data_IF_819533953635
#
_entry.id   IF_819533953635
#
_cell.length_a   1.000
_cell.length_b   1.000
_cell.length_c   1.000
_cell.angle_alpha   90.00
_cell.angle_beta   90.00
_cell.angle_gamma   90.00
#
_symmetry.space_group_name_H-M   'P 1'
#
loop_
_entity.id
_entity.type
_entity.pdbx_description
1 polymer ?
#
# COMPACT_ATOMS: atom_id res chain seq x y z
N UNK A 1 14.33 4.51 14.08
CA UNK A 1 13.42 4.53 13.50
C UNK A 1 13.42 6.25 13.68
N UNK A 2 14.33 7.31 13.56
CA UNK A 2 14.48 8.81 13.32
C UNK A 2 14.80 8.98 12.56
N UNK A 3 14.62 8.50 10.82
CA UNK A 3 15.17 8.97 9.99
C UNK A 3 13.97 9.31 8.65
N UNK A 4 12.83 8.68 9.03
CA UNK A 4 11.77 8.94 8.27
C UNK A 4 10.90 10.49 8.19
N UNK A 5 11.85 11.25 9.05
CA UNK A 5 10.81 12.59 9.65
C UNK A 5 11.56 13.69 8.98
N UNK A 6 12.57 13.49 7.99
CA UNK A 6 12.61 14.35 7.29
C UNK A 6 12.56 14.40 5.23
N UNK A 7 11.06 15.14 4.91
CA UNK A 7 10.81 15.31 4.09
C UNK A 7 11.51 15.21 2.92
N UNK A 8 11.68 13.59 2.10
CA UNK A 8 12.82 13.16 1.20
C UNK A 8 12.36 13.52 -0.07
N UNK A 9 11.14 13.51 -0.64
CA UNK A 9 11.08 14.66 -1.56
C UNK A 9 11.42 15.98 -1.32
N UNK A 10 11.10 16.49 -0.40
CA UNK A 10 11.70 18.17 -0.01
C UNK A 10 13.14 18.05 -0.54
N UNK A 11 14.05 17.37 0.09
CA UNK A 11 15.75 17.39 0.11
C UNK A 11 15.88 16.93 -1.37
N UNK A 12 14.92 15.74 -2.16
CA UNK A 12 15.39 15.67 -3.48
C UNK A 12 14.50 16.77 -4.46
N UNK A 13 13.44 17.61 -4.17
CA UNK A 13 13.59 18.52 -4.83
C UNK A 13 14.74 19.84 -4.84
N UNK A 14 14.80 19.86 -3.62
CA UNK A 14 16.00 20.84 -3.70
C UNK A 14 17.41 20.88 -4.17
N UNK A 15 18.22 19.06 -4.35
CA UNK A 15 18.65 18.66 -5.01
C UNK A 15 18.79 19.22 -6.63
N UNK A 16 17.62 18.60 -7.32
CA UNK A 16 16.61 19.06 -8.49
C UNK A 16 16.96 20.78 -8.76
N UNK A 17 16.63 21.05 -7.92
CA UNK A 17 16.62 22.83 -8.19
C UNK A 17 18.35 23.37 -8.27
N UNK A 18 19.18 22.73 -7.34
CA UNK A 18 20.34 23.16 -7.08
C UNK A 18 21.55 22.36 -8.76
N UNK A 19 21.16 21.18 -8.77
CA UNK A 19 20.91 20.47 -10.46
C UNK A 19 21.02 21.18 -11.47
N UNK A 20 20.02 21.41 -11.52
CA UNK A 20 19.29 22.51 -12.52
C UNK A 20 20.18 24.19 -12.55
N UNK A 21 21.00 24.33 -11.92
CA UNK A 21 21.33 25.56 -11.33
C UNK A 21 22.85 25.43 -12.08
N UNK A 22 23.21 24.19 -11.60
CA UNK A 22 24.68 23.97 -11.94
C UNK A 22 24.47 23.52 -13.40
N UNK A 23 23.64 22.77 -14.08
CA UNK A 23 23.61 23.09 -15.47
C UNK A 23 23.59 23.52 -16.51
N UNK A 24 22.75 24.92 -15.75
CA UNK A 24 22.69 26.63 -16.19
C UNK A 24 24.20 26.82 -16.15
N UNK A 25 24.46 27.09 -15.03
CA UNK A 25 25.63 27.93 -15.01
C UNK A 25 26.83 27.05 -16.21
N UNK A 26 26.82 25.24 -15.97
CA UNK A 26 27.71 25.13 -17.21
C UNK A 26 27.59 25.42 -18.57
N UNK A 27 26.58 25.45 -18.60
CA UNK A 27 25.98 25.77 -20.33
C UNK A 27 26.29 27.15 -20.52
N UNK A 28 26.12 28.46 -19.18
CA UNK A 28 26.63 29.79 -19.69
C UNK A 28 27.98 29.72 -19.59
N UNK A 29 29.13 28.66 -18.83
CA UNK A 29 30.33 29.12 -19.32
C UNK A 29 30.83 28.38 -19.95
N UNK A 30 29.99 27.20 -20.64
CA UNK A 30 30.76 26.84 -22.26
C UNK A 30 30.03 27.21 -23.38
N UNK A 31 29.23 28.49 -23.34
CA UNK A 31 28.40 29.00 -24.32
C UNK A 31 29.08 29.20 -25.76
N UNK A 32 29.96 29.62 -25.36
CA UNK A 32 31.27 29.85 -26.96
C UNK A 32 31.27 28.35 -27.60
N UNK A 33 31.99 27.28 -26.86
CA UNK A 33 31.65 26.24 -27.19
C UNK A 33 30.84 25.54 -27.74
N UNK A 34 29.52 25.91 -27.08
CA UNK A 34 28.33 25.11 -27.37
C UNK A 34 27.99 25.81 -28.67
N UNK A 35 27.79 27.07 -28.63
CA UNK A 35 27.40 27.67 -29.96
C UNK A 35 28.24 27.26 -31.20
N UNK A 36 29.60 27.09 -30.74
CA UNK A 36 30.61 26.57 -32.20
C UNK A 36 30.00 25.18 -32.26
N UNK A 37 30.13 24.17 -31.27
CA UNK A 37 29.81 22.79 -31.75
C UNK A 37 28.77 22.58 -32.41
N UNK A 38 27.48 23.70 -31.87
CA UNK A 38 25.88 23.00 -32.10
C UNK A 38 25.47 24.16 -33.35
N UNK A 39 25.35 25.42 -33.15
CA UNK A 39 25.18 26.52 -33.93
C UNK A 39 25.97 27.04 -35.31
N UNK A 40 27.09 27.00 -35.30
CA UNK A 40 28.11 27.13 -36.27
C UNK A 40 28.25 25.67 -37.18
N UNK A 41 28.27 24.71 -36.73
CA UNK A 41 29.07 23.13 -37.46
C UNK A 41 27.78 22.68 -37.66
N UNK A 42 26.24 23.03 -37.56
CA UNK A 42 25.45 22.01 -38.22
C UNK A 42 24.20 22.92 -39.68
N UNK A 43 25.20 22.28 -40.87
CA UNK A 43 24.57 22.87 -42.08
C UNK A 43 23.06 22.25 -42.32
N UNK A 44 22.55 21.34 -41.75
CA UNK A 44 21.73 20.03 -42.08
C UNK A 44 20.52 20.77 -40.98
N UNK A 45 19.36 21.72 -41.43
CA UNK A 45 17.69 21.54 -40.70
C UNK A 45 18.00 20.67 -39.71
N UNK A 46 17.81 19.48 -40.18
CA UNK A 46 17.72 18.44 -39.47
C UNK A 46 18.55 17.81 -38.38
N UNK A 47 19.65 18.54 -37.91
CA UNK A 47 20.40 18.06 -36.61
C UNK A 47 19.32 19.21 -35.31
N UNK A 48 19.27 20.73 -36.27
CA UNK A 48 18.71 21.54 -35.17
C UNK A 48 17.09 20.74 -34.31
N UNK A 49 16.10 20.04 -35.53
CA UNK A 49 14.78 19.63 -35.40
C UNK A 49 15.21 18.62 -34.20
N UNK A 50 16.14 17.16 -34.55
CA UNK A 50 16.15 16.58 -33.76
C UNK A 50 16.56 16.78 -32.30
N UNK A 51 17.65 17.26 -32.45
CA UNK A 51 18.51 18.24 -30.92
C UNK A 51 17.12 18.78 -30.42
N UNK A 52 16.86 19.65 -30.76
CA UNK A 52 15.41 20.59 -30.46
C UNK A 52 14.72 19.58 -29.93
N UNK A 53 13.90 18.66 -30.76
CA UNK A 53 13.10 17.63 -30.17
C UNK A 53 13.34 16.90 -28.63
N UNK A 54 15.40 16.37 -28.93
CA UNK A 54 15.43 15.99 -27.67
C UNK A 54 15.00 16.81 -26.12
N UNK A 55 15.87 18.12 -26.31
CA UNK A 55 15.61 19.20 -25.34
C UNK A 55 14.10 19.79 -24.95
N UNK A 56 13.40 19.69 -26.03
CA UNK A 56 11.68 19.79 -25.59
C UNK A 56 11.45 18.34 -24.69
N UNK A 57 11.53 17.08 -25.34
CA UNK A 57 11.26 16.22 -24.26
C UNK A 57 11.93 16.14 -23.04
N UNK A 58 12.89 16.53 -22.99
CA UNK A 58 13.54 16.40 -21.92
C UNK A 58 13.41 17.79 -20.63
N UNK A 59 12.86 18.69 -21.57
CA UNK A 59 12.48 20.30 -20.50
C UNK A 59 11.05 19.57 -19.97
N UNK A 60 10.23 19.17 -20.62
CA UNK A 60 8.84 18.17 -20.80
C UNK A 60 8.75 17.63 -19.24
N UNK A 61 9.89 16.51 -19.83
CA UNK A 61 9.70 15.15 -18.46
C UNK A 61 10.55 16.10 -16.95
N UNK A 62 11.44 16.99 -17.12
CA UNK A 62 12.06 17.59 -15.65
C UNK A 62 10.59 18.44 -15.38
N UNK A 63 10.04 19.39 -16.00
CA UNK A 63 8.60 19.95 -15.57
C UNK A 63 7.68 18.80 -14.93
N UNK A 64 7.37 17.83 -16.02
CA UNK A 64 6.67 16.80 -15.10
C UNK A 64 7.15 15.68 -13.71
N UNK A 65 8.19 16.19 -13.47
CA UNK A 65 9.05 15.20 -12.24
C UNK A 65 8.80 16.25 -11.10
N UNK A 66 8.82 17.51 -11.54
CA UNK A 66 9.09 18.48 -10.69
C UNK A 66 7.64 18.75 -10.37
N UNK A 67 6.94 18.66 -10.94
CA UNK A 67 5.48 18.83 -10.50
C UNK A 67 4.73 17.39 -9.88
N UNK A 68 5.66 16.26 -10.00
CA UNK A 68 4.93 15.32 -9.28
C UNK A 68 5.83 14.96 -7.65
N UNK A 69 7.09 15.36 -7.91
CA UNK A 69 7.90 15.71 -6.63
C UNK A 69 7.13 17.20 -5.42
N UNK A 70 6.65 18.24 -6.74
CA UNK A 70 5.73 18.73 -5.56
C UNK A 70 4.89 18.39 -5.27
N UNK A 71 4.25 17.57 -5.51
CA UNK A 71 2.49 16.65 -4.99
C UNK A 71 3.27 15.86 -3.95
N UNK A 72 4.28 15.03 -4.03
CA UNK A 72 4.33 14.12 -3.00
C UNK A 72 5.19 15.31 -1.78
N UNK A 73 5.65 16.23 -2.08
CA UNK A 73 5.78 17.10 -0.62
C UNK A 73 4.76 17.57 -0.24
N UNK A 74 3.63 17.67 -0.83
CA UNK A 74 1.99 18.01 -0.05
C UNK A 74 1.63 16.76 0.85
N UNK A 75 1.95 15.66 -0.47
CA UNK A 75 1.23 14.47 0.56
C UNK A 75 2.17 13.79 1.73
N UNK A 76 3.45 14.37 1.66
CA UNK A 76 4.30 13.50 3.06
C UNK A 76 3.93 14.88 4.34
N UNK A 77 3.82 15.98 3.41
CA UNK A 77 3.31 16.69 4.83
C UNK A 77 2.24 16.42 5.85
N UNK A 78 1.38 16.38 4.48
CA UNK A 78 -0.12 15.65 5.10
C UNK A 78 -0.14 14.60 5.94
N UNK A 79 0.48 13.30 5.44
CA UNK A 79 0.60 11.84 5.81
C UNK A 79 1.43 12.56 7.15
N UNK A 80 2.56 13.56 7.63
CA UNK A 80 2.93 13.62 8.93
C UNK A 80 2.22 14.34 9.65
N UNK A 81 1.30 15.19 9.45
CA UNK A 81 0.40 16.18 10.47
C UNK A 81 -1.14 14.53 10.68
N UNK A 82 -1.36 13.96 9.84
CA UNK A 82 -2.30 12.94 10.18
C UNK A 82 -1.61 11.89 11.13
N UNK A 83 -0.51 11.43 10.76
CA UNK A 83 0.17 10.64 12.02
C UNK A 83 0.42 11.52 13.47
N UNK A 84 0.91 12.74 13.65
CA UNK A 84 0.82 13.12 14.27
C UNK A 84 -0.19 13.56 15.22
N UNK A 85 -1.56 13.98 14.76
CA UNK A 85 -2.51 13.69 15.58
C UNK A 85 -3.45 12.76 16.02
N UNK A 86 -2.88 11.38 15.10
CA UNK A 86 -3.23 10.21 15.89
C UNK A 86 -2.54 9.75 16.88
N UNK A 87 -1.56 10.18 17.16
CA UNK A 87 -0.51 10.13 17.89
C UNK A 87 -0.56 11.04 19.36
N UNK A 88 -1.27 12.11 19.26
CA UNK A 88 -2.02 13.05 20.20
C UNK A 88 -3.30 13.08 20.67
N UNK A 89 -4.14 11.63 19.85
CA UNK A 89 -5.23 12.07 20.37
C UNK A 89 -5.74 12.64 20.47
N UNK A 90 -6.20 13.83 19.20
CA UNK A 90 -6.57 14.87 19.23
C UNK A 90 -7.64 14.72 18.34
N UNK A 91 -8.85 14.90 18.64
CA UNK A 91 -9.96 15.63 17.78
C UNK A 91 -10.07 14.83 16.30
N UNK A 92 -10.72 15.32 15.55
CA UNK A 92 -10.41 14.77 14.17
C UNK A 92 -9.48 14.75 13.52
N UNK A 93 -8.78 13.24 13.23
CA UNK A 93 -7.32 13.74 12.66
C UNK A 93 -7.65 13.71 11.10
N UNK A 94 -8.36 14.01 10.33
CA UNK A 94 -8.41 14.36 9.05
C UNK A 94 -8.58 16.42 9.07
N UNK A 95 -8.46 17.25 9.97
CA UNK A 95 -8.65 18.32 10.28
C UNK A 95 -8.02 19.23 9.65
N UNK A 96 -8.03 19.93 8.53
CA UNK A 96 -7.15 20.50 8.14
C UNK A 96 -6.36 19.83 6.96
N UNK A 97 -6.49 18.76 7.06
CA UNK A 97 -6.10 17.56 5.93
C UNK A 97 -6.84 18.02 4.45
N UNK A 98 -6.34 18.19 3.29
CA UNK A 98 -7.07 17.85 2.41
C UNK A 98 -8.19 16.51 1.65
N UNK A 99 -9.02 16.42 1.43
CA UNK A 99 -9.73 15.45 1.29
C UNK A 99 -9.10 14.28 -0.49
N UNK A 100 -8.67 15.37 -1.16
CA UNK A 100 -7.85 14.94 -2.10
C UNK A 100 -6.41 14.09 -2.02
N UNK A 101 -5.90 14.36 -0.95
CA UNK A 101 -4.67 13.32 -0.41
C UNK A 101 -4.66 11.59 -0.24
N UNK A 102 -3.87 11.28 -0.51
CA UNK A 102 -3.56 9.69 -0.16
C UNK A 102 -4.18 9.16 0.77
N UNK A 103 -3.78 9.93 2.15
CA UNK A 103 -4.27 9.68 3.52
C UNK A 103 -5.34 10.00 3.86
N UNK A 104 -5.96 10.85 3.58
CA UNK A 104 -7.35 11.66 3.56
C UNK A 104 -8.33 10.28 2.97
N UNK A 105 -8.23 9.83 1.62
CA UNK A 105 -8.70 8.86 1.05
C UNK A 105 -8.50 7.48 1.63
N UNK A 106 -7.79 7.22 2.23
CA UNK A 106 -7.09 6.21 2.87
C UNK A 106 -8.14 5.92 3.87
N UNK A 107 -8.23 7.04 4.88
CA UNK A 107 -8.95 6.89 5.78
C UNK A 107 -10.19 6.98 5.78
N UNK A 108 -11.42 7.79 4.53
CA UNK A 108 -12.45 7.29 4.26
C UNK A 108 -12.86 6.17 3.64
N UNK A 109 -11.90 5.10 3.10
CA UNK A 109 -12.10 4.12 2.25
C UNK A 109 -12.00 2.96 3.27
N UNK A 110 -11.38 3.06 4.27
CA UNK A 110 -11.20 2.25 5.91
C UNK A 110 -12.50 2.96 6.18
N UNK A 111 -12.88 3.90 6.66
CA UNK A 111 -14.45 4.13 7.45
C UNK A 111 -15.46 3.70 6.57
N UNK A 112 -15.50 3.47 5.46
CA UNK A 112 -16.42 3.58 4.49
C UNK A 112 -16.68 1.61 4.75
N UNK A 113 -15.70 0.86 4.73
CA UNK A 113 -15.96 -0.36 4.87
C UNK A 113 -16.26 -1.10 5.61
N UNK A 114 -15.81 -0.17 7.22
CA UNK A 114 -16.03 -0.32 8.33
C UNK A 114 -17.93 0.01 8.70
N UNK A 115 -18.47 1.20 8.21
CA UNK A 115 -19.58 1.67 8.10
C UNK A 115 -20.73 0.50 7.15
N UNK A 116 -19.95 -0.13 6.60
CA UNK A 116 -20.74 -1.38 5.83
C UNK A 116 -20.41 -2.79 6.22
N UNK A 117 -20.03 -2.78 7.58
CA UNK A 117 -19.19 -3.94 8.49
C UNK A 117 -18.42 -4.96 7.14
N UNK A 118 -17.58 -4.53 6.22
CA UNK A 118 -16.92 -5.07 5.47
C UNK A 118 -15.51 -5.84 6.10
N UNK A 119 -15.27 -6.52 5.85
CA UNK A 119 -13.49 -7.12 5.97
C UNK A 119 -12.66 -6.05 5.73
N UNK A 120 -11.98 -5.68 6.05
CA UNK A 120 -11.01 -4.46 5.13
C UNK A 120 -9.59 -5.02 5.15
N UNK A 121 -9.71 -5.50 4.00
CA UNK A 121 -8.54 -6.14 3.16
C UNK A 121 -7.22 -5.34 2.81
N UNK A 122 -6.49 -5.13 3.80
CA UNK A 122 -5.70 -4.01 3.74
C UNK A 122 -4.89 -4.42 2.40
N UNK A 123 -4.27 -5.73 2.22
CA UNK A 123 -3.33 -6.07 0.42
C UNK A 123 -3.91 -5.24 -0.65
N UNK A 124 -5.45 -5.46 -0.76
CA UNK A 124 -6.06 -5.05 -1.51
C UNK A 124 -5.89 -3.60 -1.98
N UNK A 125 -6.42 -2.32 -0.21
CA UNK A 125 -6.20 -1.27 -0.24
C UNK A 125 -5.30 -0.53 -0.89
N UNK A 126 -3.45 -1.44 -0.15
CA UNK A 126 -2.42 -1.04 -0.73
C UNK A 126 -2.34 -1.19 -2.15
N UNK A 127 -2.19 -2.61 -2.84
CA UNK A 127 -2.41 -2.78 -4.06
C UNK A 127 -3.03 -1.50 -5.08
N UNK A 128 -4.10 -1.28 -4.80
CA UNK A 128 -5.15 -0.34 -5.22
C UNK A 128 -4.69 1.11 -5.46
N UNK A 129 -3.90 1.44 -4.29
CA UNK A 129 -3.15 2.70 -4.06
C UNK A 129 -2.05 2.47 -4.55
N UNK A 130 -1.17 1.69 -4.67
CA UNK A 130 0.44 1.61 -5.46
C UNK A 130 -0.27 1.35 -6.85
N UNK A 131 -1.18 0.70 -7.70
CA UNK A 131 -1.64 0.86 -8.84
C UNK A 131 -1.97 2.23 -9.38
N UNK A 132 -2.55 2.41 -8.48
CA UNK A 132 -3.16 4.43 -9.25
C UNK A 132 -2.01 5.14 -9.13
N UNK A 133 -0.68 5.37 -8.08
CA UNK A 133 -0.09 6.39 -7.99
C UNK A 133 0.90 5.83 -9.49
N UNK A 134 1.42 3.94 -9.37
CA UNK A 134 2.42 3.82 -10.63
C UNK A 134 2.08 4.53 -12.03
N UNK A 135 0.74 4.29 -11.97
CA UNK A 135 -0.23 4.76 -13.44
C UNK A 135 0.77 6.29 -13.93
N UNK A 136 0.96 7.53 -12.45
CA UNK A 136 1.49 8.54 -12.89
C UNK A 136 3.09 8.59 -12.99
N UNK A 137 4.06 7.66 -13.25
CA UNK A 137 5.04 7.41 -13.60
C UNK A 137 5.49 7.00 -14.70
N UNK A 138 4.40 6.92 -16.02
CA UNK A 138 4.32 6.45 -17.11
C UNK A 138 5.08 7.19 -18.14
N UNK A 139 4.75 8.55 -18.14
CA UNK A 139 5.12 9.62 -18.82
C UNK A 139 6.69 9.88 -18.67
N UNK A 140 7.52 9.96 -17.60
CA UNK A 140 8.27 9.92 -16.72
C UNK A 140 9.14 8.24 -17.37
N UNK A 141 8.61 7.41 -17.43
CA UNK A 141 9.27 6.21 -17.75
C UNK A 141 9.00 6.42 -19.30
N UNK A 142 8.50 6.72 -20.14
CA UNK A 142 8.19 7.56 -21.78
C UNK A 142 9.85 8.00 -21.64
N UNK A 143 9.58 9.03 -21.38
CA UNK A 143 10.35 10.03 -21.62
C UNK A 143 12.04 9.53 -21.72
N UNK A 144 12.26 8.34 -20.42
CA UNK A 144 13.37 8.22 -19.90
C UNK A 144 13.86 7.25 -21.04
N UNK A 145 13.26 6.26 -21.63
CA UNK A 145 12.99 5.20 -22.50
C UNK A 145 13.70 5.72 -23.85
N UNK A 146 12.56 6.90 -23.96
CA UNK A 146 12.38 7.54 -25.22
C UNK A 146 14.15 8.22 -26.15
N UNK A 147 14.68 8.95 -24.58
CA UNK A 147 16.23 9.85 -25.04
C UNK A 147 16.78 9.32 -25.16
N UNK A 148 17.12 8.39 -25.30
CA UNK A 148 18.19 7.23 -25.58
C UNK A 148 18.11 6.92 -27.62
N UNK A 149 17.05 6.54 -27.16
CA UNK A 149 16.29 5.91 -28.75
C UNK A 149 16.22 7.10 -29.64
N UNK A 150 15.62 8.76 -29.24
CA UNK A 150 16.02 9.63 -30.40
C UNK A 150 17.38 10.51 -30.29
N UNK A 151 18.18 9.83 -29.41
CA UNK A 151 19.43 10.24 -29.85
C UNK A 151 20.20 8.98 -31.17
N UNK A 152 19.78 8.42 -30.94
CA UNK A 152 20.39 6.98 -31.98
C UNK A 152 19.18 7.01 -33.12
N UNK A 153 18.28 7.43 -33.47
CA UNK A 153 17.56 8.27 -34.24
C UNK A 153 18.71 9.17 -34.71
N UNK A 154 19.12 10.13 -34.19
CA UNK A 154 19.29 11.26 -34.60
C UNK A 154 21.17 11.11 -35.24
N UNK A 155 21.58 10.09 -34.83
CA UNK A 155 22.77 9.42 -35.39
C UNK A 155 22.59 8.72 -37.10
N UNK A 156 21.26 8.15 -36.71
CA UNK A 156 21.00 7.39 -38.40
C UNK A 156 20.49 8.16 -39.36
N UNK A 157 20.01 9.03 -39.00
CA UNK A 157 19.26 10.48 -40.23
C UNK A 157 20.49 10.98 -40.21
N UNK A 158 21.33 11.27 -39.39
CA UNK A 158 22.57 12.51 -39.86
C UNK A 158 23.66 11.74 -40.72
N UNK A 159 23.98 10.35 -40.37
CA UNK A 159 24.71 9.24 -40.94
C UNK A 159 24.27 9.38 -42.32
N UNK A 160 23.04 8.91 -43.01
CA UNK A 160 21.72 8.90 -43.67
C UNK A 160 22.41 10.35 -45.30
N UNK A 161 21.81 11.65 -44.55
CA UNK A 161 22.33 12.88 -44.80
C UNK A 161 23.79 12.78 -45.43
N UNK A 162 24.88 11.94 -44.75
CA UNK A 162 26.57 11.90 -44.88
C UNK A 162 26.71 11.33 -46.07
N UNK A 163 26.03 10.15 -46.34
CA UNK A 163 26.19 9.07 -47.06
C UNK A 163 25.50 9.72 -48.70
N UNK A 164 24.51 10.24 -48.16
CA UNK A 164 23.47 11.22 -49.72
C UNK A 164 24.90 12.42 -50.20
N UNK A 165 25.25 13.32 -49.31
CA UNK A 165 26.21 14.31 -49.73
C UNK A 165 27.41 13.48 -50.54
N UNK A 166 27.96 12.58 -49.35
CA UNK A 166 28.86 11.53 -50.56
C UNK A 166 28.43 10.85 -51.58
N UNK A 167 27.40 10.35 -51.99
CA UNK A 167 26.57 9.86 -53.36
C UNK A 167 26.65 11.12 -54.70
N UNK A 168 26.25 12.31 -54.84
CA UNK A 168 26.84 13.07 -55.51
C UNK A 168 28.15 13.74 -55.77
N UNK A 169 29.15 13.63 -54.76
CA UNK A 169 30.42 13.84 -55.13
C UNK A 169 30.63 12.36 -56.44
N UNK A 170 30.32 11.55 -56.00
CA UNK A 170 30.93 10.31 -57.04
C UNK A 170 30.06 10.65 -58.22
N UNK A 171 29.12 11.42 -58.65
CA UNK A 171 28.43 11.65 -59.92
C UNK A 171 28.70 12.61 -60.78
N UNK A 172 29.93 13.89 -60.54
CA UNK A 172 30.42 14.75 -61.52
C UNK A 172 31.76 15.07 -61.49
N UNK A 173 32.52 14.50 -62.51
CA UNK A 173 33.62 15.11 -63.37
C UNK A 173 33.77 16.26 -63.86
N UNK A 174 33.32 17.13 -62.76
CA UNK A 174 34.00 18.96 -63.51
C UNK A 174 33.54 19.56 -62.02
N UNK A 175 34.16 20.06 -61.21
CA UNK A 175 34.61 21.20 -60.90
C UNK A 175 34.17 21.65 -59.91
N UNK A 176 33.01 21.33 -58.94
CA UNK A 176 32.27 22.18 -57.70
C UNK A 176 32.53 21.26 -56.79
N UNK A 177 33.99 21.57 -56.78
CA UNK A 177 34.88 21.17 -55.46
C UNK A 177 34.60 21.71 -53.97
N UNK A 178 33.41 22.19 -53.45
CA UNK A 178 33.56 23.40 -52.27
C UNK A 178 32.33 22.94 -51.31
N UNK A 179 31.29 22.27 -51.78
CA UNK A 179 30.05 22.34 -51.37
C UNK A 179 29.47 20.90 -50.66
N UNK A 180 29.95 19.78 -51.13
CA UNK A 180 29.19 18.75 -50.95
C UNK A 180 30.42 17.77 -49.84
N UNK A 181 31.70 18.16 -49.64
CA UNK A 181 32.38 17.15 -48.68
C UNK A 181 31.43 18.09 -47.16
N UNK A 182 31.34 19.27 -46.89
CA UNK A 182 30.89 19.74 -45.96
C UNK A 182 29.54 19.47 -45.49
N UNK A 183 28.90 18.58 -46.55
CA UNK A 183 27.82 17.63 -45.96
C UNK A 183 28.28 16.76 -45.22
N UNK A 184 28.96 15.88 -46.14
CA UNK A 184 29.41 14.62 -45.34
C UNK A 184 30.17 14.72 -43.40
N UNK A 185 30.88 16.24 -43.67
CA UNK A 185 31.82 16.06 -42.42
C UNK A 185 30.63 16.69 -41.21
N UNK A 186 29.48 17.65 -41.91
CA UNK A 186 28.59 18.23 -41.06
C UNK A 186 27.62 16.97 -40.69
N UNK A 187 27.17 16.24 -41.43
CA UNK A 187 26.38 14.56 -41.05
C UNK A 187 27.11 14.01 -40.11
N UNK A 188 28.35 13.62 -39.96
CA UNK A 188 28.88 13.04 -39.23
C UNK A 188 29.22 13.76 -37.95
N UNK A 189 29.37 15.04 -37.79
CA UNK A 189 29.40 16.00 -36.64
C UNK A 189 28.03 16.06 -35.67
N UNK A 190 27.20 16.27 -36.67
CA UNK A 190 25.70 15.83 -35.96
C UNK A 190 24.90 15.01 -35.69
N UNK A 191 25.69 13.75 -36.25
CA UNK A 191 25.22 12.50 -35.44
C UNK A 191 26.09 12.29 -34.41
N UNK A 192 27.19 12.55 -33.63
CA UNK A 192 27.33 12.74 -32.67
C UNK A 192 27.46 13.51 -31.73
N UNK A 193 26.79 14.89 -32.10
CA UNK A 193 26.02 15.87 -31.25
C UNK A 193 25.10 15.23 -30.54
N UNK A 194 23.67 14.85 -31.54
CA UNK A 194 23.00 14.30 -30.94
C UNK A 194 22.78 13.24 -30.42
N UNK A 195 23.87 12.24 -30.41
CA UNK A 195 24.41 11.30 -29.33
C UNK A 195 24.94 11.55 -27.79
N UNK A 196 25.45 12.54 -27.84
CA UNK A 196 26.01 13.48 -26.72
C UNK A 196 25.05 14.19 -26.01
N UNK A 197 24.20 14.90 -26.73
CA UNK A 197 22.60 15.35 -26.21
C UNK A 197 22.13 14.58 -25.15
N UNK A 198 21.23 13.68 -26.39
CA UNK A 198 20.75 12.30 -25.76
C UNK A 198 20.93 11.66 -24.72
N UNK A 199 22.95 11.29 -24.52
CA UNK A 199 23.14 10.52 -23.32
C UNK A 199 22.93 11.25 -22.01
N UNK A 200 23.48 12.98 -22.19
CA UNK A 200 23.76 13.70 -21.12
C UNK A 200 22.81 14.41 -20.64
N UNK A 201 21.37 14.18 -21.65
CA UNK A 201 19.71 14.21 -21.03
C UNK A 201 19.37 13.28 -20.13
N UNK A 202 19.60 12.03 -20.80
CA UNK A 202 19.29 10.42 -20.62
C UNK A 202 19.87 10.57 -18.84
N UNK A 203 20.98 10.54 -18.61
CA UNK A 203 21.63 10.70 -17.40
C UNK A 203 21.15 11.51 -16.59
N UNK A 204 21.42 12.32 -16.75
CA UNK A 204 20.66 13.67 -15.55
C UNK A 204 19.21 13.39 -15.53
N UNK A 205 18.30 13.24 -16.72
CA UNK A 205 17.15 12.71 -16.27
C UNK A 205 16.52 11.46 -15.36
N UNK A 206 17.21 10.72 -15.75
CA UNK A 206 17.36 9.05 -15.69
C UNK A 206 17.57 8.81 -13.87
N UNK A 207 18.64 10.11 -13.26
CA UNK A 207 18.70 10.12 -12.20
C UNK A 207 17.86 10.42 -11.36
N UNK A 208 17.01 11.58 -11.59
CA UNK A 208 15.88 11.97 -10.80
C UNK A 208 14.49 11.00 -11.11
N UNK A 209 14.53 10.68 -12.01
CA UNK A 209 13.17 9.60 -12.64
C UNK A 209 13.70 8.48 -11.38
N UNK A 210 14.87 7.80 -11.12
CA UNK A 210 15.44 7.02 -9.82
C UNK A 210 14.59 7.66 -8.57
N UNK A 211 15.25 9.09 -8.43
CA UNK A 211 14.78 9.34 -7.47
C UNK A 211 13.58 9.93 -6.60
N UNK A 212 12.78 10.01 -8.17
CA UNK A 212 11.50 10.07 -8.01
C UNK A 212 10.40 8.67 -7.62
N UNK A 213 10.94 7.74 -7.98
CA UNK A 213 10.38 6.19 -7.63
C UNK A 213 10.78 6.18 -6.08
N UNK A 214 12.05 6.41 -6.19
CA UNK A 214 12.23 6.29 -4.33
C UNK A 214 11.57 7.08 -3.54
N UNK A 215 11.25 7.91 -3.96
CA UNK A 215 10.49 8.91 -2.96
C UNK A 215 9.00 8.43 -2.79
N UNK A 216 8.26 8.04 -3.99
CA UNK A 216 7.12 7.33 -4.09
C UNK A 216 6.93 6.24 -3.51
N UNK A 217 8.03 5.15 -3.05
CA UNK A 217 8.13 4.20 -2.72
C UNK A 217 8.13 4.65 -0.99
N UNK A 218 8.56 5.28 -0.61
CA UNK A 218 8.73 5.56 0.72
C UNK A 218 7.30 6.07 1.18
N UNK A 219 7.02 7.17 0.44
CA UNK A 219 5.41 7.91 0.66
C UNK A 219 4.54 6.45 0.95
N UNK A 220 4.10 5.77 -0.18
CA UNK A 220 3.51 4.91 0.30
C UNK A 220 3.47 3.27 0.95
N UNK A 221 4.52 3.41 1.89
CA UNK A 221 5.57 2.61 2.84
C UNK A 221 4.81 2.93 3.99
N UNK A 222 5.04 4.80 4.23
CA UNK A 222 5.19 5.57 5.22
C UNK A 222 3.38 5.41 5.27
N UNK A 223 2.57 5.43 4.65
CA UNK A 223 0.79 5.32 4.20
C UNK A 223 0.64 3.99 4.78
N UNK A 224 1.30 3.00 4.39
CA UNK A 224 1.03 1.54 4.82
C UNK A 224 1.32 1.27 6.41
N UNK A 225 2.44 2.05 6.40
CA UNK A 225 2.87 1.48 7.86
C UNK A 225 1.67 2.70 8.64
N UNK A 226 1.11 3.97 9.02
CA UNK A 226 -0.01 4.53 9.24
C UNK A 226 -0.96 4.05 9.41
N UNK A 227 -1.50 3.32 7.87
CA UNK A 227 -2.74 2.61 8.04
C UNK A 227 -2.46 1.03 9.10
N UNK A 228 -1.49 0.68 9.21
CA UNK A 228 -1.28 -0.66 10.24
C UNK A 228 -1.65 -0.42 11.49
N UNK A 229 -0.79 1.17 11.70
CA UNK A 229 -0.31 1.52 13.26
C UNK A 229 -1.43 1.82 13.78
N UNK A 230 -2.02 2.87 12.98
CA UNK A 230 -3.25 3.65 13.43
C UNK A 230 -4.59 3.13 13.32
N UNK A 231 -5.11 3.21 11.81
CA UNK A 231 -6.20 3.12 11.06
C UNK A 231 -6.38 1.48 10.95
N UNK A 232 -6.23 0.21 11.04
CA UNK A 232 -6.72 -0.95 11.20
C UNK A 232 -6.85 -1.10 13.07
N UNK A 233 -6.18 -0.92 14.07
CA UNK A 233 -6.87 -1.64 15.74
C UNK A 233 -7.92 -0.75 15.06
N UNK A 234 -8.17 0.58 15.03
CA UNK A 234 -9.56 1.67 14.99
C UNK A 234 -10.54 0.84 14.42
N UNK A 235 -10.28 0.19 13.13
CA UNK A 235 -11.20 -0.64 12.62
C UNK A 235 -11.41 -1.96 12.96
N UNK A 236 -10.93 -2.26 13.85
CA UNK A 236 -11.07 -4.15 14.01
C UNK A 236 -11.70 -4.41 15.18
N UNK A 237 -11.69 -2.56 16.32
CA UNK A 237 -11.96 -2.70 17.49
C UNK A 237 -13.92 -2.63 17.55
N UNK A 238 -14.36 -2.69 16.78
CA UNK A 238 -16.08 -2.55 16.34
C UNK A 238 -16.54 -4.05 16.24
N UNK A 239 -15.33 -4.60 14.60
CA UNK A 239 -15.83 -6.14 14.46
C UNK A 239 -15.72 -7.30 15.75
N UNK A 240 -14.93 -6.56 16.70
CA UNK A 240 -14.62 -7.11 17.82
C UNK A 240 -15.84 -7.59 18.53
N UNK A 241 -16.62 -6.38 18.43
CA UNK A 241 -18.02 -6.53 19.68
C UNK A 241 -19.17 -7.29 18.63
N UNK A 242 -19.30 -7.33 17.48
CA UNK A 242 -20.42 -8.60 16.76
C UNK A 242 -19.50 -9.95 17.38
N UNK A 243 -18.59 -9.94 16.49
CA UNK A 243 -17.69 -11.16 17.56
C UNK A 243 -18.31 -11.58 18.47
N UNK A 244 -17.74 -10.75 19.86
CA UNK A 244 -17.63 -10.87 21.08
C UNK A 244 -19.08 -11.23 21.29
N UNK A 245 -20.45 -10.75 20.70
CA UNK A 245 -21.79 -11.01 21.10
C UNK A 245 -21.91 -11.87 20.46
N UNK A 246 -20.88 -12.72 18.91
CA UNK A 246 -21.70 -14.06 18.93
C UNK A 246 -20.67 -15.08 19.75
N UNK A 247 -19.96 -14.74 20.36
CA UNK A 247 -18.93 -15.74 21.73
C UNK A 247 -19.89 -15.82 22.77
N UNK A 248 -20.54 -14.75 22.95
CA UNK A 248 -21.84 -14.63 24.33
C UNK A 248 -22.83 -14.93 23.74
N UNK A 249 -23.59 -15.26 22.61
CA UNK A 249 -24.76 -15.74 22.24
C UNK A 249 -24.15 -17.56 22.85
N UNK A 250 -23.14 -17.92 21.78
CA UNK A 250 -22.74 -19.23 22.05
C UNK A 250 -22.44 -19.82 23.09
N UNK A 251 -21.93 -18.88 24.22
CA UNK A 251 -21.50 -19.46 25.51
C UNK A 251 -22.71 -19.33 26.07
N UNK A 252 -23.95 -18.63 26.16
CA UNK A 252 -24.73 -18.51 26.81
C UNK A 252 -25.69 -19.85 26.64
N UNK A 253 -25.84 -20.16 25.17
CA UNK A 253 -26.59 -21.61 24.43
C UNK A 253 -25.71 -22.44 24.99
N UNK A 254 -24.08 -22.77 25.11
CA UNK A 254 -23.77 -23.88 25.81
C UNK A 254 -24.01 -24.24 27.66
N UNK A 255 -23.95 -22.66 28.20
CA UNK A 255 -24.49 -23.02 29.44
C UNK A 255 -25.70 -23.26 29.71
N UNK A 256 -26.99 -22.81 28.63
CA UNK A 256 -28.37 -23.34 28.90
C UNK A 256 -28.36 -24.63 28.82
N UNK A 257 -27.73 -25.59 27.68
CA UNK A 257 -27.57 -26.76 27.46
C UNK A 257 -26.78 -27.29 28.66
N UNK A 258 -25.44 -26.74 29.08
CA UNK A 258 -25.54 -27.92 30.62
C UNK A 258 -26.47 -27.69 31.82
N UNK A 259 -27.35 -26.71 31.79
CA UNK A 259 -28.62 -26.72 32.86
C UNK A 259 -29.19 -27.55 32.23
N UNK A 260 -29.98 -27.35 31.32
CA UNK A 260 -30.91 -28.43 30.82
C UNK A 260 -30.25 -29.93 31.56
N UNK A 261 -28.76 -30.12 30.99
CA UNK A 261 -28.17 -31.52 31.52
C UNK A 261 -28.40 -31.98 32.94
N UNK A 262 -27.79 -30.36 33.61
CA UNK A 262 -27.91 -30.51 35.06
C UNK A 262 -29.74 -30.51 35.69
N UNK A 263 -30.55 -30.33 35.33
CA UNK A 263 -32.03 -30.16 35.41
C UNK A 263 -32.34 -32.46 35.37
N UNK A 264 -31.93 -32.32 34.07
CA UNK A 264 -32.91 -34.01 33.96
C UNK A 264 -31.42 -34.34 34.95
N UNK A 265 -30.00 -34.88 35.73
CA UNK A 265 -29.55 -35.12 36.11
C UNK A 265 -29.97 -35.28 37.92
N UNK A 266 -30.71 -34.07 38.51
CA UNK A 266 -30.88 -33.90 39.32
C UNK A 266 -32.39 -34.60 39.27
N UNK A 267 -33.51 -34.53 38.37
CA UNK A 267 -34.51 -34.76 38.25
C UNK A 267 -34.35 -36.56 38.55
N UNK A 268 -33.34 -37.34 37.82
CA UNK A 268 -33.45 -38.58 37.80
C UNK A 268 -32.70 -38.77 39.11
N UNK A 269 -31.54 -37.95 40.12
CA UNK A 269 -31.32 -38.50 41.22
C UNK A 269 -32.05 -38.30 42.31
N UNK A 270 -33.66 -37.19 42.07
CA UNK A 270 -34.96 -37.08 43.18
C UNK A 270 -35.55 -38.10 42.96
N UNK A 271 -35.72 -38.68 41.74
CA UNK A 271 -36.89 -40.11 41.70
C UNK A 271 -35.66 -41.25 41.97
N UNK A 272 -34.55 -41.36 42.14
CA UNK A 272 -33.95 -42.54 42.93
C UNK A 272 -33.54 -42.46 44.04
N UNK A 273 -33.72 -41.21 44.73
CA UNK A 273 -33.90 -40.68 46.16
C UNK A 273 -35.65 -41.10 46.72
N UNK A 274 -36.43 -40.87 45.67
CA UNK A 274 -38.45 -41.41 46.41
C UNK A 274 -38.72 -42.85 45.96
N UNK A 275 -36.90 -43.84 45.54
CA UNK A 275 -37.46 -44.72 45.14
C UNK A 275 -36.71 -45.40 46.50
N UNK A 276 -35.27 -45.12 46.87
CA UNK A 276 -35.26 -45.57 47.69
C UNK A 276 -35.96 -45.08 49.61
N UNK A 277 -36.52 -44.43 49.26
CA UNK A 277 -37.39 -43.76 50.71
C UNK A 277 -38.52 -44.81 50.97
N UNK A 278 -38.97 -44.99 49.45
CA UNK A 278 -40.08 -45.78 49.62
C UNK A 278 -39.61 -47.09 49.83
N UNK A 279 -38.53 -47.80 49.60
CA UNK A 279 -38.56 -48.69 49.96
C UNK A 279 -38.43 -48.78 51.33
N UNK A 280 -37.26 -48.30 51.88
CA UNK A 280 -36.97 -47.69 53.13
C UNK A 280 -38.40 -48.34 53.60
N UNK A 281 -39.22 -47.42 53.65
CA UNK A 281 -40.83 -47.03 54.30
C UNK A 281 -40.84 -48.53 54.34
N UNK A 282 -40.86 -49.23 53.15
CA UNK A 282 -41.54 -50.47 52.99
C UNK A 282 -40.99 -51.68 53.68
N UNK A 283 -39.69 -51.34 54.33
CA UNK A 283 -38.73 -52.16 55.02
C UNK A 283 -39.04 -52.02 56.42
N UNK A 284 -39.44 -50.34 56.60
CA UNK A 284 -39.67 -50.61 58.39
C UNK A 284 -41.01 -50.99 58.60
N UNK A 285 -41.67 -50.93 57.74
CA UNK A 285 -43.16 -51.62 57.76
C UNK A 285 -43.45 -53.11 57.51
N UNK A 286 -42.22 -53.61 57.26
CA UNK A 286 -42.41 -54.90 57.24
C UNK A 286 -41.40 -55.49 58.91
N UNK A 287 -40.33 -54.56 59.59
CA UNK A 287 -40.05 -54.94 60.78
C UNK A 287 -41.02 -55.01 61.67
N UNK A 288 -42.19 -53.48 61.71
CA UNK A 288 -43.18 -53.52 62.38
C UNK A 288 -44.17 -54.79 62.45
N UNK A 289 -44.32 -55.13 61.38
CA UNK A 289 -45.31 -56.62 60.99
C UNK A 289 -44.37 -57.50 61.66
N UNK A 290 -42.87 -57.67 62.24
CA UNK A 290 -42.32 -59.22 62.46
C UNK A 290 -42.00 -58.64 64.29
N UNK A 291 -42.16 -57.29 64.26
CA UNK A 291 -42.37 -57.15 65.75
C UNK A 291 -43.72 -57.75 66.10
N UNK A 292 -44.69 -57.27 65.74
CA UNK A 292 -45.64 -57.50 65.99
C UNK A 292 -45.62 -59.10 66.08
N UNK A 293 -45.66 -59.79 65.40
CA UNK A 293 -45.50 -61.43 65.20
C UNK A 293 -44.37 -61.93 66.34
N UNK A 294 -43.56 -61.68 66.69
CA UNK A 294 -42.51 -61.86 67.55
C UNK A 294 -42.80 -61.31 69.16
N UNK A 295 -43.92 -60.35 68.49
CA UNK A 295 -44.55 -60.39 70.26
C UNK A 295 -45.85 -60.77 70.46
N UNK A 296 -46.59 -61.22 69.41
CA UNK A 296 -47.89 -62.19 69.43
C UNK A 296 -47.15 -63.50 70.33
N UNK A 297 -45.90 -64.29 69.64
CA UNK A 297 -45.28 -65.64 69.92
C UNK A 297 -45.01 -65.52 71.39
N UNK A 298 -44.29 -64.32 71.52
CA UNK A 298 -43.71 -64.27 72.99
C UNK A 298 -44.97 -64.51 74.02
N UNK A 299 -45.64 -63.61 73.98
CA UNK A 299 -47.09 -63.42 74.30
C UNK A 299 -47.46 -64.85 74.68
N UNK A 300 -48.02 -65.87 73.92
CA UNK A 300 -47.88 -67.02 73.28
C UNK A 300 -47.23 -68.12 74.40
N UNK A 301 -45.54 -67.71 74.30
CA UNK A 301 -44.79 -68.68 74.75
C UNK A 301 -45.16 -68.46 76.60
N UNK A 302 -45.40 -67.05 76.77
CA UNK A 302 -45.46 -66.52 78.17
C UNK A 302 -47.28 -66.70 78.86
N UNK A 303 -48.23 -67.28 78.21
CA UNK A 303 -49.11 -67.10 78.79
C UNK A 303 -49.60 -66.12 79.24
N UNK A 304 -49.01 -64.59 78.40
CA UNK A 304 -50.33 -63.36 79.31
C UNK A 304 -51.55 -63.00 78.59
N UNK A 305 -52.38 -62.55 79.30
CA UNK A 305 -54.22 -62.84 79.36
C UNK A 305 -54.03 -61.53 78.12
N UNK A 306 -55.18 -61.89 77.10
CA UNK A 306 -55.59 -60.90 76.44
C UNK A 306 -56.03 -59.23 76.77
N UNK A 307 -55.06 -58.21 75.90
CA UNK A 307 -55.93 -57.11 76.31
C UNK A 307 -57.63 -57.18 76.52
N UNK A 308 -58.05 -56.94 77.41
CA UNK A 308 -59.43 -56.70 77.45
C UNK A 308 -60.51 -55.63 76.42
N UNK A 309 -61.32 -56.24 76.70
CA UNK A 309 -62.55 -55.14 76.07
C UNK A 309 -62.45 -53.82 77.30
N UNK A 310 -62.09 -53.17 76.38
CA UNK A 310 -63.10 -51.52 76.79
C UNK A 310 -63.43 -51.18 74.94
#
# INVERSE_FOLDING_TARGET
MHDLDRAMSRRILFRLALALLVLAALVFVSRDFIVQLYLQNQLTRVGWIINGVILALFLLGLVRITLLLLRYVREEGALRRYRQRMEDGSGDPLHGISDSTLVARRHEAVMALRARHAPVNHSALAAATLAGESTRLSFPRFVNNVLILLGVLGTIVSLSIALLGASHLVDFSSGALGGDMGLVIHGMSTAMSTTITAIVCYLFYGYFYLKLTDVQTHLLAGLEQATTLYLMPEADDESSLLSRVGELVRSLGEAARQMELAERHHGESAAQLRDIVGRLGSEVHALDGELREIKAILREGFRLPEAGRD
#
